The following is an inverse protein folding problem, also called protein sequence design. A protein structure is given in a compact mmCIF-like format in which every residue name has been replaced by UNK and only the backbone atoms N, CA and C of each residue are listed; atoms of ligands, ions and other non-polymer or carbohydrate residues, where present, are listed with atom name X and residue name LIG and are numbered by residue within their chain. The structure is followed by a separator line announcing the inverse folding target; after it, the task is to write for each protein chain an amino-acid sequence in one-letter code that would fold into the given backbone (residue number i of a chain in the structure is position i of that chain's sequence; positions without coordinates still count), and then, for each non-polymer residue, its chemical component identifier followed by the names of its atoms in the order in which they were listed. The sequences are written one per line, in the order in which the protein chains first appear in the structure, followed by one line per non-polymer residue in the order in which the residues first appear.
data_IF_576701942691
#
_entry.id   IF_576701942691
#
_cell.length_a   1.000
_cell.length_b   1.000
_cell.length_c   1.000
_cell.angle_alpha   90.00
_cell.angle_beta   90.00
_cell.angle_gamma   90.00
#
_symmetry.space_group_name_H-M   'P 1'
#
loop_
_entity.id
_entity.type
_entity.pdbx_description
1 polymer ?
#
# COMPACT_ATOMS: atom_id res chain seq x y z
N UNK A 1 -14.97 -10.12 -7.46
CA UNK A 1 -15.17 -10.50 -9.19
C UNK A 1 -13.84 -9.99 -9.56
N UNK A 2 -13.47 -8.60 -9.39
CA UNK A 2 -12.51 -7.59 -9.82
C UNK A 2 -11.39 -8.18 -10.04
N UNK A 3 -10.98 -8.40 -8.40
CA UNK A 3 -9.85 -9.30 -7.87
C UNK A 3 -9.85 -10.32 -8.80
N UNK A 4 -10.71 -11.38 -8.65
CA UNK A 4 -10.44 -12.55 -9.79
C UNK A 4 -9.62 -12.32 -11.03
N UNK A 5 -10.16 -11.83 -11.65
CA UNK A 5 -10.03 -10.74 -12.92
C UNK A 5 -9.02 -10.21 -13.11
N UNK A 6 -8.21 -9.60 -12.17
CA UNK A 6 -6.98 -9.14 -12.29
C UNK A 6 -6.04 -10.31 -12.14
N UNK A 7 -6.00 -11.26 -10.76
CA UNK A 7 -4.73 -12.28 -11.07
C UNK A 7 -5.46 -13.33 -12.42
N UNK A 8 -5.99 -13.74 -13.21
CA UNK A 8 -6.32 -14.49 -14.13
C UNK A 8 -5.34 -13.45 -15.28
N UNK A 9 -5.95 -12.18 -15.43
CA UNK A 9 -4.52 -11.35 -16.12
C UNK A 9 -3.08 -11.66 -16.15
N UNK A 10 -2.93 -11.74 -14.94
CA UNK A 10 -1.64 -11.78 -14.03
C UNK A 10 -0.74 -13.06 -14.29
N UNK A 11 -1.64 -13.90 -14.06
CA UNK A 11 -1.46 -15.40 -14.47
C UNK A 11 -1.06 -15.74 -16.57
N UNK A 12 -1.96 -15.35 -16.76
CA UNK A 12 -1.84 -15.00 -18.56
C UNK A 12 -0.25 -14.69 -19.05
N UNK A 13 -0.33 -13.44 -17.97
CA UNK A 13 1.02 -12.43 -18.84
C UNK A 13 2.42 -13.25 -17.99
N UNK A 14 2.40 -13.90 -17.13
CA UNK A 14 3.06 -14.65 -16.41
C UNK A 14 3.60 -15.95 -17.41
N UNK A 15 2.67 -16.94 -18.35
CA UNK A 15 2.66 -18.13 -19.22
C UNK A 15 3.26 -17.33 -20.21
N UNK A 16 2.90 -16.10 -21.12
CA UNK A 16 3.64 -15.59 -22.33
C UNK A 16 4.55 -14.85 -21.95
N UNK A 17 4.69 -14.25 -21.22
CA UNK A 17 6.14 -13.67 -20.98
C UNK A 17 7.73 -14.39 -21.89
N UNK A 18 7.90 -15.76 -21.05
CA UNK A 18 8.50 -16.76 -21.79
C UNK A 18 9.04 -16.95 -23.45
N UNK A 19 7.90 -17.08 -24.06
CA UNK A 19 7.38 -17.12 -25.34
C UNK A 19 7.79 -16.34 -26.14
N UNK A 20 7.68 -14.85 -25.70
CA UNK A 20 7.82 -13.50 -26.52
C UNK A 20 9.27 -12.57 -26.19
N UNK A 21 9.61 -12.43 -27.29
CA UNK A 21 11.30 -11.89 -27.37
C UNK A 21 11.21 -10.63 -28.14
N UNK A 22 9.77 -10.31 -28.97
CA UNK A 22 9.73 -8.45 -28.72
C UNK A 22 9.63 -7.66 -27.87
N UNK A 23 10.31 -6.56 -27.65
CA UNK A 23 10.11 -5.95 -26.45
C UNK A 23 9.48 -5.14 -26.32
N UNK A 24 8.57 -4.54 -27.63
CA UNK A 24 7.42 -3.72 -27.69
C UNK A 24 6.24 -4.49 -27.15
N UNK A 25 5.91 -6.00 -27.78
CA UNK A 25 4.86 -6.56 -27.22
C UNK A 25 5.02 -6.97 -25.96
N UNK A 26 6.44 -7.37 -24.90
CA UNK A 26 6.80 -7.44 -23.60
C UNK A 26 6.56 -6.22 -23.03
N UNK A 27 6.76 -5.02 -23.65
CA UNK A 27 6.06 -3.75 -23.00
C UNK A 27 4.87 -3.53 -22.71
N UNK A 28 4.08 -3.96 -23.91
CA UNK A 28 2.77 -4.00 -23.88
C UNK A 28 2.12 -4.93 -22.80
N UNK A 29 2.36 -6.27 -22.68
CA UNK A 29 2.39 -7.36 -22.10
C UNK A 29 2.45 -6.86 -20.50
N UNK A 30 3.10 -6.31 -19.74
CA UNK A 30 3.75 -5.75 -18.49
C UNK A 30 2.59 -4.67 -17.79
N UNK A 31 2.26 -3.78 -18.69
CA UNK A 31 1.59 -2.33 -19.13
C UNK A 31 0.19 -3.31 -18.56
N UNK A 32 -0.30 -4.28 -19.49
CA UNK A 32 -1.69 -5.16 -19.06
C UNK A 32 -1.68 -5.38 -17.46
N UNK A 33 0.01 -6.21 -17.04
CA UNK A 33 -0.03 -6.75 -16.04
C UNK A 33 -0.15 -5.39 -15.03
N UNK A 34 0.14 -4.52 -15.28
CA UNK A 34 0.63 -3.42 -14.49
C UNK A 34 -1.18 -2.58 -13.97
N UNK A 35 -1.84 -2.67 -14.62
CA UNK A 35 -3.66 -2.12 -14.79
C UNK A 35 -3.84 -3.18 -13.40
N UNK A 36 -3.99 -4.54 -13.62
CA UNK A 36 -4.11 -5.45 -12.99
C UNK A 36 -3.70 -5.17 -11.87
N UNK A 37 -2.51 -5.34 -11.59
CA UNK A 37 -1.48 -4.72 -10.02
C UNK A 37 -2.46 -3.80 -9.87
N UNK A 38 -2.36 -2.99 -9.90
CA UNK A 38 -2.83 -1.65 -9.89
C UNK A 38 -4.53 -1.77 -9.13
N UNK A 39 -4.93 -2.44 -9.80
CA UNK A 39 -6.70 -3.13 -9.61
C UNK A 39 -6.32 -4.10 -7.95
N UNK A 40 -5.08 -4.90 -8.15
CA UNK A 40 -5.44 -5.50 -6.86
C UNK A 40 -4.82 -4.83 -5.54
N UNK A 41 -4.31 -3.69 -5.61
CA UNK A 41 -3.47 -2.73 -4.66
C UNK A 41 -4.58 -1.92 -4.03
N UNK A 42 -4.99 -1.45 -5.17
CA UNK A 42 -6.29 0.08 -4.78
C UNK A 42 -7.49 -1.35 -3.76
N UNK A 43 -7.76 -1.92 -4.81
CA UNK A 43 -8.89 -2.70 -4.20
C UNK A 43 -8.72 -3.75 -2.91
N UNK A 44 -7.61 -4.30 -2.48
CA UNK A 44 -7.15 -5.00 -1.42
C UNK A 44 -7.29 -3.95 -0.52
N UNK A 45 -6.21 -2.81 -0.59
CA UNK A 45 -6.37 -1.55 0.72
C UNK A 45 -7.29 -1.04 0.68
N UNK A 46 -8.83 -0.91 -0.22
CA UNK A 46 -9.68 -0.31 0.25
C UNK A 46 -10.24 -1.02 1.09
N UNK A 47 -10.37 -2.36 0.79
CA UNK A 47 -11.23 -3.18 1.27
C UNK A 47 -10.74 -3.29 2.74
N UNK A 48 -9.55 -3.41 3.29
CA UNK A 48 -8.57 -3.21 4.66
C UNK A 48 -9.18 -2.23 5.41
N UNK A 49 -8.86 -1.23 4.54
CA UNK A 49 -9.53 0.03 5.21
C UNK A 49 -11.17 -0.02 6.12
N UNK A 50 -11.28 -0.51 4.75
CA UNK A 50 -13.22 -0.16 5.55
C UNK A 50 -13.41 -1.41 6.20
N UNK A 51 -12.64 -2.69 6.19
CA UNK A 51 -13.16 -3.65 7.45
C UNK A 51 -12.81 -2.95 8.77
N UNK A 52 -11.46 -3.12 8.89
CA UNK A 52 -10.93 -2.68 9.93
C UNK A 52 -10.95 -1.15 10.47
N UNK A 53 -10.98 -0.11 9.61
CA UNK A 53 -11.24 1.38 9.71
C UNK A 53 -9.96 1.63 10.75
N UNK A 54 -9.88 2.59 12.14
CA UNK A 54 -9.01 2.72 12.62
C UNK A 54 -8.09 1.92 12.66
N UNK A 55 -8.30 0.42 12.98
CA UNK A 55 -7.02 -0.41 13.32
C UNK A 55 -6.60 -1.28 12.27
N UNK A 56 -6.44 -0.46 11.13
CA UNK A 56 -6.32 -1.28 10.03
C UNK A 56 -4.75 -1.45 9.86
N UNK A 57 -4.63 -0.80 10.86
CA UNK A 57 -2.43 -0.87 10.73
C UNK A 57 -1.65 -2.20 11.03
N UNK A 58 -2.61 -3.15 11.91
CA UNK A 58 -1.95 -4.78 11.66
C UNK A 58 -2.25 -5.43 10.60
N UNK A 59 -3.98 -5.33 10.36
CA UNK A 59 -4.01 -6.14 9.26
C UNK A 59 -3.42 -5.81 7.83
N UNK A 60 -3.33 -4.62 7.74
CA UNK A 60 -2.17 -4.27 7.00
C UNK A 60 -0.38 -4.57 6.61
N UNK A 61 -0.12 -4.52 7.71
CA UNK A 61 0.88 -5.19 8.22
C UNK A 61 1.35 -6.18 7.90
N UNK A 62 -0.03 -7.08 8.04
CA UNK A 62 -0.25 -8.84 7.70
C UNK A 62 -0.58 -9.30 6.45
N UNK A 63 -1.47 -8.79 6.02
CA UNK A 63 -1.62 -8.18 4.74
C UNK A 63 -0.17 -8.56 3.49
N UNK A 64 0.24 -7.25 3.99
CA UNK A 64 1.65 -7.08 3.48
C UNK A 64 2.83 -7.87 3.87
N UNK A 65 2.78 -8.77 4.50
CA UNK A 65 4.03 -9.29 5.27
C UNK A 65 3.94 -10.92 4.29
N UNK A 66 3.04 -11.04 3.73
CA UNK A 66 3.50 -11.71 2.17
C UNK A 66 3.76 -11.83 1.11
N UNK A 67 4.20 -10.23 0.88
CA UNK A 67 5.09 -9.89 -0.06
C UNK A 67 6.83 -10.05 0.10
N UNK A 68 7.19 -9.73 1.20
CA UNK A 68 8.40 -10.07 1.72
C UNK A 68 8.46 -11.86 1.68
N UNK A 69 7.76 -12.36 2.24
CA UNK A 69 8.40 -14.30 2.06
C UNK A 69 7.86 -14.55 0.60
N UNK A 70 6.80 -14.26 -0.27
CA UNK A 70 6.51 -14.14 -1.62
C UNK A 70 8.29 -13.54 -2.37
N UNK A 71 9.18 -12.66 -1.69
CA UNK A 71 9.97 -12.42 -2.66
C UNK A 71 11.59 -13.12 -2.33
N UNK A 72 11.28 -13.60 -0.92
CA UNK A 72 12.61 -14.78 -0.63
C UNK A 72 12.31 -15.97 -1.25
N UNK A 73 10.83 -16.29 -1.48
CA UNK A 73 10.41 -18.07 -2.05
C UNK A 73 10.66 -17.80 -3.30
N UNK A 74 10.37 -16.44 -3.93
CA UNK A 74 10.92 -15.71 -5.63
C UNK A 74 12.36 -16.60 -5.63
N UNK A 75 13.00 -15.96 -5.09
CA UNK A 75 14.67 -15.91 -5.28
C UNK A 75 14.85 -17.14 -5.23
N UNK A 76 14.41 -18.54 -4.33
CA UNK A 76 14.81 -19.56 -4.09
C UNK A 76 14.68 -20.87 -5.13
N UNK A 77 12.34 -20.25 -5.98
CA UNK A 77 12.32 -20.73 -7.02
C UNK A 77 13.16 -20.59 -8.42
N UNK A 78 13.65 -19.62 -8.46
CA UNK A 78 14.55 -19.19 -9.52
C UNK A 78 15.27 -19.67 -9.97
N UNK A 79 16.51 -19.60 -8.40
CA UNK A 79 18.10 -19.76 -8.06
C UNK A 79 18.54 -20.98 -9.13
N UNK A 80 17.21 -22.18 -8.52
CA UNK A 80 17.99 -23.78 -9.43
C UNK A 80 18.04 -23.59 -11.47
N UNK A 81 17.46 -22.45 -11.75
CA UNK A 81 17.03 -22.42 -13.25
C UNK A 81 18.26 -21.39 -13.47
N UNK A 82 18.60 -20.57 -12.94
CA UNK A 82 19.67 -19.16 -13.39
C UNK A 82 21.34 -20.47 -13.90
N UNK A 83 21.73 -20.07 -14.87
CA UNK A 83 23.27 -20.42 -15.30
C UNK A 83 23.87 -19.58 -14.47
N UNK A 84 24.75 -20.65 -13.61
CA UNK A 84 26.38 -20.58 -13.10
C UNK A 84 27.38 -20.28 -13.66
N UNK A 85 27.70 -19.29 -13.04
CA UNK A 85 29.24 -18.85 -13.53
C UNK A 85 30.17 -19.63 -13.91
N UNK A 86 30.46 -20.54 -14.73
CA UNK A 86 31.66 -21.42 -14.60
C UNK A 86 32.70 -20.40 -14.40
N UNK A 87 33.24 -20.20 -13.44
CA UNK A 87 34.93 -20.19 -13.48
C UNK A 87 35.23 -21.23 -12.34
N UNK A 88 35.41 -22.41 -12.59
CA UNK A 88 35.90 -23.27 -12.45
C UNK A 88 37.15 -23.26 -13.38
N UNK A 89 38.63 -23.17 -13.10
CA UNK A 89 39.67 -23.24 -13.64
C UNK A 89 40.06 -24.76 -13.89
N UNK A 90 39.21 -25.78 -14.08
CA UNK A 90 39.52 -27.07 -14.56
C UNK A 90 39.19 -27.43 -15.91
N UNK A 91 40.60 -27.34 -16.11
CA UNK A 91 40.77 -28.60 -17.67
C UNK A 91 40.28 -28.08 -18.79
N UNK A 92 41.24 -27.15 -19.11
CA UNK A 92 40.83 -27.21 -20.72
C UNK A 92 41.58 -28.48 -21.64
N UNK A 93 40.93 -29.76 -21.29
CA UNK A 93 40.87 -30.67 -22.25
C UNK A 93 39.69 -31.07 -23.87
N UNK A 94 40.05 -30.57 -24.89
CA UNK A 94 39.58 -30.22 -25.97
C UNK A 94 38.21 -31.43 -26.52
N UNK A 95 37.49 -30.95 -26.94
CA UNK A 95 36.64 -31.17 -28.28
C UNK A 95 35.29 -31.87 -27.16
N UNK A 96 34.29 -30.33 -27.04
CA UNK A 96 32.98 -30.65 -27.07
C UNK A 96 32.47 -29.07 -27.35
N UNK A 97 31.27 -29.30 -28.36
CA UNK A 97 30.66 -28.13 -28.72
C UNK A 97 30.10 -27.15 -27.63
N UNK A 98 30.17 -25.94 -27.72
CA UNK A 98 29.49 -25.04 -26.44
C UNK A 98 28.11 -25.49 -26.56
N UNK A 99 28.05 -26.32 -25.23
CA UNK A 99 26.62 -26.67 -24.68
C UNK A 99 26.67 -24.75 -24.73
N UNK A 100 25.49 -24.54 -25.26
CA UNK A 100 24.34 -23.35 -25.19
C UNK A 100 23.80 -23.67 -24.22
N UNK A 101 24.13 -23.74 -22.73
CA UNK A 101 23.47 -23.71 -21.76
C UNK A 101 22.30 -22.28 -21.60
N UNK A 102 20.74 -22.36 -22.06
CA UNK A 102 19.63 -21.56 -22.33
C UNK A 102 19.36 -21.55 -20.69
N UNK A 103 19.16 -20.52 -20.16
CA UNK A 103 18.33 -20.47 -18.86
C UNK A 103 17.24 -21.02 -19.14
N UNK A 104 16.55 -21.93 -18.36
CA UNK A 104 15.34 -22.30 -18.53
C UNK A 104 14.51 -21.53 -17.53
N UNK A 105 13.60 -20.34 -18.41
CA UNK A 105 12.73 -19.24 -17.48
C UNK A 105 11.93 -19.57 -17.56
N UNK A 106 10.81 -20.37 -18.15
CA UNK A 106 9.92 -20.61 -18.81
C UNK A 106 9.00 -21.71 -17.60
N UNK A 107 10.13 -22.41 -16.87
CA UNK A 107 9.63 -22.80 -15.74
C UNK A 107 9.37 -22.44 -14.52
N UNK A 108 10.41 -21.25 -13.88
CA UNK A 108 9.49 -20.36 -12.81
C UNK A 108 8.52 -19.55 -13.11
N UNK A 109 8.46 -18.88 -14.24
CA UNK A 109 7.36 -18.60 -14.74
C UNK A 109 6.10 -19.14 -14.95
N UNK A 110 5.53 -20.51 -14.99
CA UNK A 110 5.03 -20.97 -15.06
C UNK A 110 4.33 -21.77 -13.80
N UNK A 111 5.40 -21.77 -12.71
CA UNK A 111 4.65 -22.00 -11.61
C UNK A 111 4.37 -21.02 -10.93
N UNK A 112 5.21 -19.64 -11.15
CA UNK A 112 4.17 -18.58 -10.49
C UNK A 112 3.07 -17.97 -11.21
N UNK A 113 2.52 -18.93 -12.40
CA UNK A 113 0.98 -18.78 -13.18
C UNK A 113 0.25 -19.39 -12.31
N UNK A 114 0.69 -20.51 -12.47
CA UNK A 114 0.32 -21.91 -11.34
C UNK A 114 -0.45 -21.15 -9.96
N UNK A 115 0.39 -20.66 -9.07
CA UNK A 115 0.24 -19.47 -8.07
C UNK A 115 -0.83 -18.39 -8.29
N UNK A 116 -0.94 -17.82 -9.21
CA UNK A 116 -1.81 -16.70 -9.28
C UNK A 116 -2.90 -17.35 -9.94
N UNK A 117 -3.01 -18.71 -10.44
CA UNK A 117 -4.63 -19.01 -10.85
C UNK A 117 -5.32 -19.83 -9.62
N UNK A 118 -4.13 -20.43 -8.72
CA UNK A 118 -4.77 -20.30 -6.91
C UNK A 118 -5.65 -19.49 -6.89
N UNK A 119 -4.91 -18.48 -6.60
CA UNK A 119 -5.15 -16.81 -5.99
C UNK A 119 -6.86 -16.73 -6.99
N UNK A 120 -6.77 -16.63 -8.27
CA UNK A 120 -8.12 -15.99 -9.06
C UNK A 120 -8.98 -17.26 -8.50
N UNK A 121 -8.68 -18.47 -8.37
CA UNK A 121 -9.98 -19.38 -8.24
C UNK A 121 -10.62 -19.18 -6.48
N UNK A 122 -9.77 -18.87 -5.77
CA UNK A 122 -9.81 -18.47 -4.53
C UNK A 122 -10.64 -17.25 -4.20
N UNK A 123 -10.17 -15.87 -5.19
CA UNK A 123 -11.35 -14.95 -5.04
C UNK A 123 -12.20 -14.91 -6.16
N UNK A 124 -12.49 -15.96 -6.87
CA UNK A 124 -14.00 -16.30 -7.55
C UNK A 124 -14.91 -16.78 -6.25
N UNK A 125 -13.77 -18.18 -6.00
CA UNK A 125 -15.31 -18.32 -4.73
C UNK A 125 -15.79 -17.52 -3.82
N UNK A 126 -15.44 -16.54 -3.34
CA UNK A 126 -15.41 -15.86 -2.66
C UNK A 126 -16.47 -14.35 -2.98
N UNK A 127 -16.29 -14.07 -4.11
CA UNK A 127 -16.89 -12.89 -4.90
C UNK A 127 -18.59 -13.69 -5.31
N UNK A 128 -18.61 -15.55 -5.68
CA UNK A 128 -19.76 -16.12 -5.49
C UNK A 128 -20.49 -16.24 -4.39
N UNK A 129 -20.04 -16.71 -3.29
CA UNK A 129 -20.23 -16.40 -2.34
C UNK A 129 -20.93 -15.19 -1.35
N UNK A 130 -20.31 -13.67 -1.50
CA UNK A 130 -20.51 -12.71 -1.05
C UNK A 130 -21.83 -12.12 -1.95
N UNK A 131 -21.75 -12.51 -3.09
CA UNK A 131 -23.17 -11.85 -4.44
C UNK A 131 -24.28 -12.78 -3.46
N UNK A 132 -24.25 -13.44 -3.20
CA UNK A 132 -25.42 -14.85 -2.98
C UNK A 132 -25.65 -14.04 -1.64
N UNK A 133 -25.18 -14.19 -0.82
CA UNK A 133 -25.53 -13.34 0.54
C UNK A 133 -26.07 -12.19 0.40
N UNK A 134 -25.41 -11.12 -0.33
CA UNK A 134 -25.94 -10.04 -0.74
C UNK A 134 -27.36 -10.28 -1.93
N UNK A 135 -27.58 -11.14 -2.65
CA UNK A 135 -28.98 -11.41 -3.54
C UNK A 135 -30.31 -11.89 -2.12
N UNK A 136 -29.77 -12.74 -1.12
CA UNK A 136 -30.25 -13.33 0.09
C UNK A 136 -30.84 -12.20 1.04
N UNK A 137 -30.00 -11.12 1.30
CA UNK A 137 -30.17 -10.07 2.24
C UNK A 137 -31.19 -8.64 1.54
N UNK A 138 -31.27 -8.99 -0.22
CA UNK A 138 -31.88 -7.98 -0.73
C UNK A 138 -33.26 -8.70 -0.89
N UNK A 139 -32.96 -9.87 -1.02
CA UNK A 139 -34.68 -10.16 -1.00
C UNK A 139 -35.60 -10.73 0.05
N UNK A 140 -34.54 -11.13 1.53
CA UNK A 140 -35.36 -10.70 2.79
C UNK A 140 -36.29 -9.20 3.00
N UNK A 141 -34.77 -8.24 2.74
CA UNK A 141 -35.34 -6.73 2.70
C UNK A 141 -36.67 -6.09 1.86
N UNK A 142 -36.82 -6.79 0.87
CA UNK A 142 -37.84 -6.61 -0.26
C UNK A 142 -39.35 -6.89 0.45
N UNK A 143 -39.27 -7.94 1.08
CA UNK A 143 -40.09 -8.79 2.17
C UNK A 143 -40.62 -7.69 3.13
N UNK A 144 -39.59 -7.15 3.63
CA UNK A 144 -39.63 -6.19 5.20
C UNK A 144 -40.32 -4.67 4.43
N UNK A 145 -39.78 -4.18 3.52
CA UNK A 145 -40.67 -2.87 3.20
C UNK A 145 -41.95 -2.91 2.56
N UNK A 146 -42.40 -4.06 2.02
CA UNK A 146 -43.91 -4.34 2.09
C UNK A 146 -44.63 -3.69 3.14
N UNK A 147 -44.30 -3.54 4.30
CA UNK A 147 -44.81 -3.68 5.35
C UNK A 147 -45.00 -2.33 5.94
N UNK A 148 -44.15 -1.29 5.28
CA UNK A 148 -43.54 -0.39 5.84
C UNK A 148 -44.01 0.99 5.46
N UNK A 149 -45.34 1.86 6.35
CA UNK A 149 -45.88 2.95 5.80
C UNK A 149 -44.72 3.73 5.19
N UNK A 150 -45.52 4.87 4.74
CA UNK A 150 -45.17 5.39 3.22
C UNK A 150 -44.92 6.70 3.84
N UNK A 151 -45.15 7.46 4.92
CA UNK A 151 -44.54 8.51 5.12
C UNK A 151 -43.24 8.56 5.74
N UNK A 152 -42.80 7.40 6.50
CA UNK A 152 -41.37 7.62 6.94
C UNK A 152 -40.02 7.61 5.44
N UNK A 153 -40.84 7.07 4.52
CA UNK A 153 -40.08 7.53 3.43
C UNK A 153 -39.64 8.42 2.78
N UNK A 154 -40.93 9.57 2.95
CA UNK A 154 -40.74 11.19 2.50
C UNK A 154 -39.45 11.62 3.57
N UNK A 155 -39.52 11.50 4.69
CA UNK A 155 -38.93 12.40 5.32
C UNK A 155 -37.32 11.90 5.39
N UNK A 156 -37.20 10.57 4.89
CA UNK A 156 -35.46 10.16 4.91
C UNK A 156 -35.22 10.47 3.52
N UNK A 157 -36.14 10.86 2.45
CA UNK A 157 -36.09 11.32 1.45
C UNK A 157 -35.32 12.78 1.37
N UNK A 158 -35.98 13.27 2.27
CA UNK A 158 -35.56 14.73 2.33
C UNK A 158 -34.01 15.05 2.80
N UNK A 159 -33.90 14.31 3.63
CA UNK A 159 -32.83 14.15 4.39
C UNK A 159 -31.60 14.00 3.78
N UNK A 160 -31.97 12.81 2.97
CA UNK A 160 -31.04 12.38 2.04
C UNK A 160 -30.83 12.87 0.91
N UNK A 161 -31.44 14.06 0.68
CA UNK A 161 -31.66 14.87 -0.63
C UNK A 161 -30.44 15.87 -0.21
N UNK A 162 -30.50 16.55 0.82
CA UNK A 162 -29.51 17.44 1.53
C UNK A 162 -28.14 17.09 1.50
N UNK A 163 -27.96 15.88 1.92
CA UNK A 163 -26.44 15.18 2.05
C UNK A 163 -25.76 14.89 0.78
N UNK A 164 -27.02 14.47 -0.02
CA UNK A 164 -26.60 14.35 -1.97
C UNK A 164 -25.31 15.61 -2.57
N UNK A 165 -25.93 16.76 -2.12
CA UNK A 165 -25.31 17.78 -2.51
C UNK A 165 -23.70 18.07 -2.26
N UNK A 166 -23.69 17.01 -1.98
CA UNK A 166 -21.87 17.38 -1.55
C UNK A 166 -21.04 16.14 -1.90
N UNK A 167 -20.20 16.29 -3.14
CA UNK A 167 -19.51 14.98 -3.33
C UNK A 167 -19.09 14.48 -2.91
N UNK A 168 -18.95 13.12 -2.11
CA UNK A 168 -18.34 11.77 -1.42
C UNK A 168 -17.56 11.86 -1.87
N UNK A 169 -16.01 12.15 -3.16
CA UNK A 169 -14.89 12.68 -3.20
C UNK A 169 -14.38 13.81 -3.59
N UNK A 170 -14.98 14.79 -2.32
CA UNK A 170 -14.39 16.01 -2.02
C UNK A 170 -13.46 15.79 -1.61
N UNK A 171 -12.21 17.02 -1.54
CA UNK A 171 -11.08 17.40 -0.32
C UNK A 171 -11.80 17.75 1.07
N UNK A 172 -13.08 18.40 0.35
CA UNK A 172 -14.02 18.40 2.31
C UNK A 172 -14.82 17.18 2.50
N UNK A 173 -14.55 16.69 1.82
CA UNK A 173 -15.11 15.22 1.97
C UNK A 173 -13.76 14.36 3.06
N UNK A 174 -12.84 14.29 2.75
CA UNK A 174 -11.62 13.60 2.94
C UNK A 174 -11.39 14.59 4.60
N UNK A 175 -11.31 15.84 4.18
CA UNK A 175 -10.92 16.62 5.44
C UNK A 175 -11.68 16.75 6.64
N UNK A 176 -12.30 16.15 6.84
CA UNK A 176 -13.94 16.30 7.86
C UNK A 176 -14.25 17.41 7.66
N UNK A 177 -14.89 17.88 6.72
CA UNK A 177 -15.55 19.00 6.49
C UNK A 177 -14.62 20.11 6.05
N UNK A 178 -13.87 20.51 6.27
CA UNK A 178 -12.59 21.26 5.70
C UNK A 178 -11.46 20.62 5.19
N UNK A 179 -12.19 22.15 3.68
CA UNK A 179 -11.67 21.68 2.39
C UNK A 179 -10.26 21.87 2.26
N UNK A 180 -9.62 22.53 3.21
CA UNK A 180 -8.24 23.32 2.82
C UNK A 180 -7.21 22.10 3.80
N UNK A 181 -7.75 21.54 4.40
CA UNK A 181 -7.54 20.49 5.28
C UNK A 181 -7.24 19.35 4.67
N UNK A 182 -8.53 19.11 4.43
CA UNK A 182 -8.18 17.35 3.08
C UNK A 182 -7.24 17.77 1.64
N UNK A 183 -7.56 18.78 1.13
CA UNK A 183 -6.58 19.36 -0.08
C UNK A 183 -5.01 19.03 0.53
N UNK A 184 -4.84 19.96 1.32
CA UNK A 184 -3.57 19.93 1.47
C UNK A 184 -2.78 18.75 2.24
N UNK A 185 -3.40 18.25 2.91
CA UNK A 185 -2.97 16.46 3.75
C UNK A 185 -3.03 15.84 2.82
N UNK A 186 -3.86 15.66 1.43
CA UNK A 186 -4.17 14.90 0.50
C UNK A 186 -2.29 14.93 -0.59
N UNK A 187 -2.54 16.33 -0.61
CA UNK A 187 -1.11 16.43 -1.66
C UNK A 187 0.46 15.85 -0.69
N UNK A 188 0.27 17.10 0.12
CA UNK A 188 1.65 16.01 1.19
C UNK A 188 2.30 14.29 1.58
N UNK A 189 0.14 13.98 1.27
CA UNK A 189 1.14 12.44 1.17
C UNK A 189 0.84 11.80 0.47
N UNK A 190 0.25 12.49 -0.99
CA UNK A 190 0.62 12.03 -2.49
C UNK A 190 2.20 12.18 -2.73
N UNK A 191 2.92 13.07 -2.52
CA UNK A 191 4.42 13.47 -2.23
C UNK A 191 5.55 12.79 -0.95
N UNK A 192 4.62 12.76 0.16
CA UNK A 192 5.19 11.32 0.99
C UNK A 192 5.19 10.01 0.48
N UNK A 193 4.04 9.56 -0.30
CA UNK A 193 4.01 8.01 -0.80
C UNK A 193 5.12 8.62 -2.34
N UNK A 194 5.26 9.33 -3.02
CA UNK A 194 6.59 9.37 -4.04
C UNK A 194 7.73 8.67 -3.31
N UNK A 195 8.20 9.22 -2.27
CA UNK A 195 9.80 9.38 -2.22
C UNK A 195 9.62 8.44 -0.88
N UNK A 196 8.50 7.64 -0.44
CA UNK A 196 8.70 6.63 0.39
C UNK A 196 8.61 5.31 -0.40
N UNK A 197 7.60 5.09 -0.95
CA UNK A 197 7.86 3.78 -1.86
C UNK A 197 8.62 3.98 -3.28
N UNK A 198 9.40 5.51 -3.97
CA UNK A 198 10.10 5.16 -4.89
C UNK A 198 11.31 4.86 -4.52
N UNK A 199 11.84 5.15 -3.14
CA UNK A 199 13.01 4.76 -2.24
C UNK A 199 12.78 3.19 -2.45
N UNK A 200 11.89 2.45 -1.62
CA UNK A 200 11.73 1.12 -1.38
C UNK A 200 11.85 0.54 -2.56
N UNK A 201 11.37 0.87 -3.22
CA UNK A 201 11.19 0.17 -4.43
C UNK A 201 12.58 0.11 -5.48
N UNK A 202 13.42 1.68 -5.85
CA UNK A 202 14.45 1.36 -5.87
C UNK A 202 15.68 0.65 -5.61
N UNK A 203 15.67 0.95 -4.28
CA UNK A 203 16.47 -0.23 -3.10
C UNK A 203 16.55 -1.78 -3.49
N UNK A 204 15.30 -2.12 -3.15
CA UNK A 204 14.75 -3.71 -3.78
C UNK A 204 15.38 -3.91 -4.66
N UNK A 205 15.33 -3.12 -6.08
CA UNK A 205 15.67 -3.89 -7.06
C UNK A 205 17.14 -3.61 -7.77
N UNK A 206 17.69 -2.63 -7.02
CA UNK A 206 19.09 -2.05 -7.57
C UNK A 206 20.06 -2.92 -6.64
N UNK A 207 19.40 -3.41 -4.83
CA UNK A 207 20.19 -3.90 -4.11
C UNK A 207 21.21 -4.60 -4.79
N UNK A 208 21.17 -5.89 -5.43
CA UNK A 208 21.60 -6.71 -6.10
C UNK A 208 22.71 -6.71 -7.05
N UNK A 209 22.45 -5.79 -7.99
CA UNK A 209 23.50 -5.17 -8.63
C UNK A 209 24.36 -4.55 -8.13
N UNK A 210 23.49 -3.85 -7.30
CA UNK A 210 24.50 -2.69 -6.30
C UNK A 210 25.95 -3.45 -5.80
N UNK A 211 25.35 -4.33 -4.90
CA UNK A 211 26.51 -5.51 -4.27
C UNK A 211 26.95 -5.97 -5.08
N UNK A 212 26.93 -6.03 -6.49
CA UNK A 212 27.22 -7.04 -7.12
C UNK A 212 28.67 -6.20 -8.24
N UNK A 213 28.88 -4.79 -7.55
CA UNK A 213 29.63 -4.12 -8.45
C UNK A 213 31.10 -4.70 -8.08
N UNK A 214 32.39 -4.04 -9.31
CA UNK A 214 33.40 -4.77 -9.02
C UNK A 214 34.07 -4.41 -7.68
N UNK A 215 33.90 -3.03 -7.11
CA UNK A 215 34.18 -3.06 -6.40
C UNK A 215 34.32 -3.25 -5.02
N UNK A 216 33.37 -4.11 -4.62
CA UNK A 216 32.99 -5.29 -3.63
C UNK A 216 33.68 -6.76 -3.77
N UNK A 217 33.43 -7.34 -5.02
CA UNK A 217 34.77 -8.99 -5.02
C UNK A 217 33.49 -9.68 -4.53
N UNK A 218 32.61 -9.23 -4.20
CA UNK A 218 31.19 -10.06 -3.73
C UNK A 218 30.92 -11.09 -4.87
N UNK A 219 30.80 -12.78 -4.92
CA UNK A 219 30.24 -13.14 -5.56
C UNK A 219 28.63 -13.50 -6.14
N UNK A 220 28.63 -13.83 -6.92
CA UNK A 220 27.13 -14.06 -7.25
C UNK A 220 26.07 -14.71 -5.76
N UNK A 221 26.75 -15.74 -5.59
CA UNK A 221 25.98 -16.48 -4.63
C UNK A 221 26.40 -15.76 -3.32
N UNK A 222 27.05 -15.08 -2.78
CA UNK A 222 27.03 -14.13 -1.78
C UNK A 222 26.27 -12.71 -1.73
N UNK A 223 25.85 -12.44 -3.18
CA UNK A 223 25.05 -10.96 -3.48
C UNK A 223 23.68 -11.61 -3.00
N UNK A 224 23.29 -13.07 -3.35
CA UNK A 224 21.55 -13.53 -3.28
C UNK A 224 21.38 -13.88 -1.87
N UNK A 225 22.58 -14.29 -1.18
CA UNK A 225 22.44 -14.14 0.02
C UNK A 225 21.81 -12.52 0.94
N UNK A 226 22.75 -11.86 0.03
CA UNK A 226 22.44 -10.44 0.77
C UNK A 226 21.01 -10.03 0.40
N UNK A 227 20.67 -10.26 -0.72
CA UNK A 227 18.92 -10.00 -1.16
C UNK A 227 17.96 -11.01 -0.32
N UNK A 228 18.37 -11.85 -0.30
CA UNK A 228 17.43 -12.66 0.99
C UNK A 228 17.56 -12.83 2.24
N UNK A 229 18.38 -12.16 2.57
CA UNK A 229 18.47 -11.21 3.96
C UNK A 229 17.69 -9.87 4.10
N UNK A 230 17.87 -9.33 3.29
CA UNK A 230 17.08 -7.86 3.28
C UNK A 230 15.52 -8.38 2.59
N UNK A 231 15.30 -8.95 2.13
CA UNK A 231 13.76 -9.62 1.79
C UNK A 231 13.42 -10.32 3.33
N UNK A 232 13.94 -10.81 3.72
CA UNK A 232 13.97 -11.86 5.32
C UNK A 232 13.73 -10.89 6.35
N UNK A 233 14.45 -9.81 6.50
CA UNK A 233 14.38 -8.52 7.63
C UNK A 233 13.05 -7.76 6.98
N UNK A 234 12.92 -7.67 5.71
CA UNK A 234 11.56 -7.09 5.18
C UNK A 234 10.75 -7.51 5.85
N UNK A 235 10.57 -8.88 5.64
CA UNK A 235 9.73 -9.57 6.44
C UNK A 235 9.30 -9.79 7.67
N UNK A 236 10.84 -9.59 7.87
CA UNK A 236 10.05 -9.57 10.32
C UNK A 236 10.60 -8.00 10.59
N UNK A 237 10.43 -6.73 9.67
CA UNK A 237 10.00 -5.51 10.20
C UNK A 237 8.33 -5.05 10.10
N UNK A 238 7.50 -6.05 9.41
CA UNK A 238 6.32 -6.10 9.26
C UNK A 238 5.57 -7.00 10.40
N UNK A 239 6.40 -8.20 10.44
CA UNK A 239 6.01 -8.91 11.79
C UNK A 239 5.80 -8.08 13.16
N UNK A 240 7.06 -7.66 13.29
CA UNK A 240 7.22 -6.44 14.81
C UNK A 240 6.11 -5.37 13.96
N UNK A 241 6.07 -4.83 13.37
CA UNK A 241 5.21 -3.63 13.31
C UNK A 241 3.50 -4.26 13.75
N UNK A 242 3.34 -5.31 12.73
CA UNK A 242 2.35 -5.68 13.42
C UNK A 242 1.34 -6.41 14.57
N UNK A 243 2.71 -6.43 15.49
CA UNK A 243 2.59 -7.12 16.89
C UNK A 243 2.15 -5.82 17.48
N UNK A 244 3.15 -4.59 17.30
CA UNK A 244 3.45 -3.28 17.80
C UNK A 244 1.90 -2.73 17.72
N UNK A 245 1.70 -2.37 16.51
CA UNK A 245 0.65 -1.34 16.35
C UNK A 245 -1.08 -1.97 17.28
N UNK A 246 -0.52 -3.21 17.85
CA UNK A 246 -1.48 -4.05 18.54
C UNK A 246 -1.65 -2.92 19.77
N UNK A 247 -0.82 -2.45 20.32
CA UNK A 247 -0.46 -1.73 22.00
C UNK A 247 -0.22 -0.50 21.26
N UNK A 248 0.45 -0.06 20.66
CA UNK A 248 1.26 1.20 19.93
C UNK A 248 0.74 2.10 19.02
N UNK A 249 0.09 3.26 19.02
CA UNK A 249 -0.36 4.34 18.39
C UNK A 249 1.04 4.42 17.05
N UNK A 250 -0.64 4.39 15.42
CA UNK A 250 0.53 3.92 14.30
C UNK A 250 1.93 5.43 14.49
N UNK A 251 1.24 6.75 14.61
CA UNK A 251 2.46 7.70 14.92
C UNK A 251 3.02 7.42 15.64
N UNK A 252 3.39 7.22 16.51
CA UNK A 252 4.87 6.78 17.52
C UNK A 252 5.11 5.78 17.01
N UNK A 253 4.75 4.73 16.38
CA UNK A 253 5.56 3.72 15.33
C UNK A 253 5.74 4.44 14.25
N UNK A 254 5.51 5.06 13.73
CA UNK A 254 6.45 6.12 12.38
C UNK A 254 7.10 6.85 12.22
N UNK A 255 7.41 7.13 13.62
CA UNK A 255 8.37 8.42 14.50
C UNK A 255 9.12 7.53 14.71
N UNK A 256 8.91 6.38 15.49
CA UNK A 256 10.60 5.19 15.73
C UNK A 256 10.94 4.81 15.00
N UNK A 257 10.17 4.60 13.51
CA UNK A 257 10.71 3.74 12.04
C UNK A 257 11.46 5.17 11.98
N UNK A 258 10.95 6.13 11.64
CA UNK A 258 11.88 7.36 10.99
C UNK A 258 13.46 7.60 11.37
N UNK A 259 13.20 8.09 13.07
CA UNK A 259 14.11 8.21 13.70
C UNK A 259 15.04 6.63 12.89
N UNK A 260 14.71 5.64 13.50
CA UNK A 260 15.81 4.62 12.49
C UNK A 260 16.14 4.83 11.29
N UNK A 261 15.06 5.15 10.61
CA UNK A 261 15.29 5.35 9.56
C UNK A 261 16.49 6.46 8.98
N UNK A 262 16.51 7.35 10.03
CA UNK A 262 17.37 8.57 10.03
C UNK A 262 19.22 7.81 10.50
N UNK A 263 19.01 7.10 11.61
CA UNK A 263 20.40 6.89 11.60
C UNK A 263 21.10 5.46 10.78
N UNK A 264 20.06 4.66 10.05
CA UNK A 264 20.73 3.92 9.08
C UNK A 264 21.00 4.33 7.45
N UNK A 265 20.41 5.52 7.52
CA UNK A 265 20.56 6.55 6.73
C UNK A 265 21.77 6.98 6.92
N UNK A 266 22.37 7.90 7.55
CA UNK A 266 23.62 8.26 8.32
C UNK A 266 24.54 7.39 8.54
N UNK A 267 24.24 6.12 8.92
CA UNK A 267 25.33 4.65 8.29
C UNK A 267 25.80 4.76 7.07
N UNK A 268 24.60 4.94 6.09
CA UNK A 268 25.02 4.55 4.45
C UNK A 268 25.96 5.73 4.31
N UNK A 269 25.66 7.11 4.56
CA UNK A 269 26.74 8.19 4.13
C UNK A 269 28.38 8.06 5.01
N UNK A 270 28.13 7.59 6.05
CA UNK A 270 29.80 7.24 6.71
C UNK A 270 30.40 6.43 6.05
N UNK A 271 29.35 5.01 5.54
CA UNK A 271 30.36 3.58 5.07
C UNK A 271 30.66 4.46 3.73
N UNK A 272 29.72 4.89 3.18
CA UNK A 272 30.24 5.49 1.21
C UNK A 272 31.32 6.82 1.23
N UNK A 273 30.91 7.88 2.49
CA UNK A 273 31.79 8.86 1.95
C UNK A 273 33.32 8.76 2.94
N UNK A 274 32.96 7.76 3.95
CA UNK A 274 34.14 8.62 5.29
C UNK A 274 34.91 7.00 5.48
N UNK A 275 34.62 5.85 5.72
CA UNK A 275 34.92 4.76 5.97
C UNK A 275 35.64 3.89 5.13
N UNK A 276 34.96 3.93 3.94
CA UNK A 276 34.74 2.54 2.99
C UNK A 276 33.59 1.21 2.97
N UNK A 277 32.81 0.90 2.21
CA UNK A 277 31.96 -0.14 2.45
C UNK A 277 32.81 -1.06 2.42
N UNK A 278 31.98 -1.81 3.77
CA UNK A 278 33.11 -3.45 3.51
C UNK A 278 31.84 -4.39 3.27
N UNK A 279 31.71 -5.53 3.06
CA UNK A 279 30.94 -6.80 2.79
C UNK A 279 30.15 -6.78 4.34
N UNK A 280 30.55 -6.89 5.62
CA UNK A 280 29.57 -6.96 6.82
C UNK A 280 28.85 -5.53 6.65
N UNK A 281 29.11 -4.55 6.78
CA UNK A 281 28.26 -3.03 6.51
C UNK A 281 27.43 -3.19 5.18
N UNK A 282 27.61 -3.69 4.30
CA UNK A 282 26.52 -3.85 3.03
C UNK A 282 25.86 -5.04 3.87
N UNK A 283 25.78 -5.72 4.36
CA UNK A 283 25.19 -6.86 4.85
C UNK A 283 24.12 -6.51 6.23
N UNK A 284 24.76 -5.82 6.86
CA UNK A 284 23.71 -4.97 8.25
C UNK A 284 22.99 -3.92 7.84
N UNK A 285 23.56 -3.00 6.78
CA UNK A 285 22.71 -1.40 6.47
C UNK A 285 22.21 -2.15 5.46
N UNK A 286 22.37 -3.44 5.05
CA UNK A 286 20.73 -3.41 3.54
C UNK A 286 19.96 -4.28 4.77
N UNK A 287 20.12 -4.97 5.53
CA UNK A 287 19.17 -5.74 5.92
C UNK A 287 18.10 -4.58 7.69
N UNK A 288 19.10 -3.44 7.69
CA UNK A 288 18.12 -2.46 8.59
C UNK A 288 17.44 -1.80 7.62
N UNK A 289 17.70 -1.27 6.63
CA UNK A 289 17.00 -1.15 5.33
C UNK A 289 15.83 -1.68 5.25
N UNK A 290 15.97 -3.33 4.74
CA UNK A 290 14.99 -3.68 4.85
C UNK A 290 13.59 -3.72 5.83
N UNK A 291 14.37 -3.99 7.11
CA UNK A 291 13.27 -3.82 7.97
C UNK A 291 12.61 -2.43 7.95
N UNK A 292 13.20 -1.84 7.81
CA UNK A 292 12.75 -0.08 7.97
C UNK A 292 11.78 0.45 7.40
N UNK A 293 12.07 -0.11 5.69
CA UNK A 293 11.31 0.19 4.49
C UNK A 293 9.92 -0.34 4.43
N UNK A 294 9.54 -1.51 4.74
CA UNK A 294 8.74 -2.48 5.24
C UNK A 294 6.91 -2.31 5.73
N UNK A 295 7.25 -1.59 6.85
CA UNK A 295 6.51 -1.38 7.71
C UNK A 295 5.74 -0.23 7.17
N UNK A 296 6.74 0.62 6.60
CA UNK A 296 6.35 2.50 6.52
C UNK A 296 5.34 2.62 5.63
N UNK A 297 4.89 1.52 4.25
CA UNK A 297 4.13 1.91 3.82
C UNK A 297 2.41 1.39 4.19
N UNK A 298 2.54 0.21 4.86
CA UNK A 298 1.64 -0.35 5.30
C UNK A 298 0.92 0.92 6.99
N UNK A 299 1.87 1.33 8.06
CA UNK A 299 1.68 2.38 8.49
C UNK A 299 0.94 3.95 7.84
N UNK A 300 1.60 4.03 6.96
CA UNK A 300 1.23 5.54 6.48
C UNK A 300 -0.07 5.22 5.79
N UNK A 301 -1.24 3.98 5.40
CA UNK A 301 -2.12 3.91 5.20
C UNK A 301 -2.77 3.82 6.55
N UNK A 302 -2.19 3.56 7.83
CA UNK A 302 -2.97 3.18 8.88
C UNK A 302 -2.97 4.75 9.48
N UNK A 303 -1.98 5.59 9.18
CA UNK A 303 -2.02 6.73 9.65
C UNK A 303 -3.18 7.81 9.11
N UNK A 304 -3.12 8.23 7.44
CA UNK A 304 -4.01 8.54 7.31
C UNK A 304 -5.16 7.87 7.44
N UNK A 305 -5.42 6.95 7.55
CA UNK A 305 -6.66 6.22 7.69
C UNK A 305 -7.64 7.04 8.88
N UNK A 306 -7.00 7.00 10.24
CA UNK A 306 -6.97 7.60 11.51
C UNK A 306 -7.50 9.44 10.92
N UNK A 307 -6.83 9.81 10.78
CA UNK A 307 -6.61 11.44 10.16
C UNK A 307 -7.40 11.97 9.14
N UNK A 308 -7.73 10.81 8.11
CA UNK A 308 -8.93 11.84 6.99
C UNK A 308 -10.12 10.70 7.18
N UNK A 309 -10.72 11.06 6.33
CA UNK A 309 -11.95 10.27 5.71
C UNK A 309 -11.59 9.77 4.54
N UNK A 310 -10.97 8.30 4.55
CA UNK A 310 -10.36 7.76 3.24
C UNK A 310 -11.45 7.15 2.29
N UNK A 311 -11.48 8.17 1.28
CA UNK A 311 -12.05 7.09 0.06
C UNK A 311 -11.51 6.12 -0.77
N UNK A 312 -11.86 5.52 -1.59
CA UNK A 312 -10.97 4.75 -2.67
C UNK A 312 -10.38 6.01 -3.99
N UNK A 313 -10.78 7.17 -3.80
CA UNK A 313 -10.43 7.95 -4.88
C UNK A 313 -8.82 8.14 -4.16
N UNK A 314 -8.66 9.04 -2.89
CA UNK A 314 -7.72 9.48 -2.15
C UNK A 314 -6.54 8.90 -2.25
N UNK A 315 -6.67 6.78 -2.00
CA UNK A 315 -5.94 5.85 -1.95
C UNK A 315 -5.45 5.86 -3.27
N UNK A 316 -6.40 5.48 -4.86
CA UNK A 316 -6.33 5.72 -5.61
C UNK A 316 -4.95 6.47 -6.05
N UNK A 317 -4.87 7.98 -6.07
CA UNK A 317 -3.97 9.16 -5.58
C UNK A 317 -2.77 8.79 -5.30
N UNK A 318 -2.71 8.23 -4.32
CA UNK A 318 -1.64 7.82 -2.82
C UNK A 318 -0.64 6.69 -3.73
N UNK A 319 -1.61 6.05 -4.28
CA UNK A 319 -0.88 4.70 -4.78
C UNK A 319 -0.28 5.49 -6.29
N UNK A 320 -1.14 6.10 -7.32
CA UNK A 320 0.03 7.00 -8.34
C UNK A 320 0.97 8.03 -8.01
N UNK A 321 1.33 8.36 -6.70
CA UNK A 321 2.11 9.06 -6.12
C UNK A 321 3.26 7.92 -6.17
N UNK A 322 2.88 7.25 -5.21
CA UNK A 322 3.95 5.70 -5.03
C UNK A 322 4.31 5.27 -6.46
N UNK A 323 3.46 4.99 -7.04
CA UNK A 323 4.04 4.84 -8.73
C UNK A 323 5.23 5.16 -9.71
N UNK A 324 4.78 6.75 -9.17
CA UNK A 324 5.16 7.80 -10.10
C UNK A 324 6.95 7.78 -9.52
N UNK A 325 6.54 7.57 -7.94
CA UNK A 325 8.16 7.94 -7.71
C UNK A 325 9.19 6.54 -7.72
N UNK A 326 7.84 5.14 -7.87
CA UNK A 326 8.77 3.82 -8.00
C UNK A 326 9.66 4.59 -10.04
N UNK A 327 8.62 5.22 -10.79
CA UNK A 327 9.31 5.06 -11.72
C UNK A 327 10.07 6.19 -11.74
N UNK A 328 9.82 7.65 -11.75
CA UNK A 328 11.10 8.47 -11.54
C UNK A 328 12.75 7.64 -10.48
N UNK A 329 12.31 7.36 -9.57
CA UNK A 329 13.89 6.77 -9.07
C UNK A 329 14.38 5.97 -9.11
N UNK A 330 13.93 5.09 -9.82
CA UNK A 330 14.21 3.84 -10.48
C UNK A 330 15.20 4.49 -12.19
N UNK A 331 14.58 5.53 -12.35
CA UNK A 331 15.53 5.69 -13.47
C UNK A 331 16.90 6.44 -13.43
N UNK A 332 16.42 7.69 -11.93
CA UNK A 332 17.77 8.03 -11.15
C UNK A 332 18.93 6.71 -10.94
N UNK A 333 18.14 5.82 -10.46
CA UNK A 333 19.20 4.88 -9.56
C UNK A 333 19.86 3.89 -10.46
N UNK A 334 19.51 4.05 -11.84
CA UNK A 334 19.82 3.40 -12.99
C UNK A 334 21.06 3.73 -13.20
N UNK A 335 20.86 5.47 -13.76
CA UNK A 335 22.34 6.63 -14.38
C UNK A 335 23.17 6.34 -12.96
N UNK A 336 22.78 6.49 -11.56
CA UNK A 336 23.00 6.82 -10.90
C UNK A 336 24.55 5.28 -10.27
N UNK A 337 24.02 3.93 -10.90
CA UNK A 337 24.89 3.01 -10.97
C UNK A 337 25.56 2.79 -12.40
N UNK A 338 25.20 3.21 -13.09
CA UNK A 338 26.34 3.77 -14.37
C UNK A 338 27.16 4.00 -14.17
N UNK A 339 26.83 5.20 -13.51
CA UNK A 339 27.94 6.20 -13.45
C UNK A 339 28.73 6.43 -12.33
N UNK A 340 28.61 5.98 -10.89
CA UNK A 340 29.08 5.44 -9.66
C UNK A 340 28.46 4.86 -9.26
N UNK A 341 28.65 3.72 -8.81
CA UNK A 341 28.21 2.46 -8.34
C UNK A 341 28.31 2.58 -6.90
N UNK A 342 29.04 3.16 -5.85
CA UNK A 342 29.47 3.40 -4.81
C UNK A 342 28.43 4.35 -4.07
N UNK A 343 27.97 5.64 -5.34
CA UNK A 343 27.11 6.34 -4.96
C UNK A 343 25.68 6.16 -5.11
N UNK A 344 25.23 4.83 -5.20
CA UNK A 344 23.67 4.42 -5.39
C UNK A 344 22.85 4.66 -4.00
N UNK A 345 23.75 4.62 -2.64
CA UNK A 345 22.55 4.83 -1.20
C UNK A 345 22.44 6.65 -1.65
N UNK A 346 22.74 7.55 -1.77
CA UNK A 346 23.06 8.51 -1.88
C UNK A 346 21.14 8.78 -2.05
N UNK A 347 20.26 8.34 -3.15
CA UNK A 347 19.44 8.33 -3.55
C UNK A 347 18.74 8.03 -2.40
N UNK A 348 18.89 6.67 -1.26
CA UNK A 348 17.95 6.22 -0.11
C UNK A 348 18.30 7.48 1.11
N UNK A 349 19.59 8.29 0.87
CA UNK A 349 19.53 9.07 2.43
C UNK A 349 18.57 10.20 1.95
N UNK A 350 18.42 10.78 0.48
CA UNK A 350 18.07 11.90 -0.32
C UNK A 350 16.11 11.66 0.02
N UNK A 351 15.74 10.22 -0.37
CA UNK A 351 14.36 9.95 0.15
C UNK A 351 13.93 9.90 1.54
N UNK A 352 14.75 9.45 2.03
CA UNK A 352 14.52 8.99 3.31
C UNK A 352 14.26 10.55 4.59
N UNK A 353 15.15 11.33 3.71
CA UNK A 353 15.02 13.21 4.53
C UNK A 353 13.86 13.54 3.82
N UNK A 354 13.59 13.57 2.93
CA UNK A 354 12.28 14.05 2.45
C UNK A 354 11.12 13.44 3.10
N UNK A 355 11.20 12.02 3.15
CA UNK A 355 10.44 11.67 3.91
C UNK A 355 9.62 12.01 5.28
N UNK A 356 10.67 12.09 5.79
CA UNK A 356 11.10 12.44 7.10
C UNK A 356 10.03 14.07 7.35
N UNK A 357 10.72 15.12 6.00
CA UNK A 357 10.13 16.08 6.53
C UNK A 357 8.68 15.92 6.11
N UNK A 358 8.30 15.61 4.83
CA UNK A 358 6.93 15.28 4.49
C UNK A 358 5.64 14.70 5.54
N UNK A 359 6.86 13.58 6.10
CA UNK A 359 5.71 13.34 7.50
C UNK A 359 5.61 14.09 8.78
N UNK A 360 6.34 14.72 8.91
CA UNK A 360 6.18 15.70 10.12
C UNK A 360 5.12 16.79 9.84
N UNK A 361 5.73 17.64 8.29
CA UNK A 361 4.55 18.26 7.99
C UNK A 361 3.44 18.22 7.88
N UNK A 362 2.71 16.32 7.31
CA UNK A 362 1.35 15.68 7.43
C UNK A 362 0.93 15.55 9.06
N UNK A 363 2.17 15.31 9.73
CA UNK A 363 2.05 15.39 11.59
C UNK A 363 1.65 16.54 12.21
N UNK A 364 2.36 17.56 11.66
CA UNK A 364 1.98 19.16 12.64
C UNK A 364 0.46 19.46 11.58
N UNK A 365 0.12 19.71 10.97
CA UNK A 365 -1.19 19.91 9.87
C UNK A 365 -2.19 19.08 10.36
N UNK A 366 -2.44 17.79 10.99
CA UNK A 366 -3.02 17.32 11.20
C UNK A 366 -3.15 17.44 12.39
N UNK A 367 -1.94 17.66 13.57
CA UNK A 367 -2.71 17.92 14.73
C UNK A 367 -3.33 19.78 15.21
N UNK A 368 -2.58 20.32 14.15
CA UNK A 368 -3.19 21.86 13.76
C UNK A 368 -5.12 21.40 13.98
N UNK A 369 -5.31 20.76 13.09
CA UNK A 369 -6.99 20.70 12.37
C UNK A 369 -7.52 19.65 13.60
N UNK A 370 -7.13 18.84 13.97
CA UNK A 370 -7.79 17.87 15.15
C UNK A 370 -7.99 19.05 16.17
N UNK A 371 -7.04 19.83 16.59
CA UNK A 371 -7.48 21.07 17.56
C UNK A 371 -8.72 21.44 17.14
N UNK A 372 -8.71 22.23 15.85
CA UNK A 372 -10.02 23.28 15.13
C UNK A 372 -11.08 22.61 15.36
N UNK A 373 -11.43 20.85 15.09
CA UNK A 373 -11.86 19.72 14.62
C UNK A 373 -12.61 19.97 16.16
N UNK A 374 -11.99 20.18 17.15
CA UNK A 374 -12.46 19.78 18.74
C UNK A 374 -13.14 20.55 19.12
N UNK A 375 -12.32 21.75 18.58
CA UNK A 375 -12.82 23.17 19.35
C UNK A 375 -13.92 23.46 18.54
N UNK A 376 -14.35 23.02 17.42
CA UNK A 376 -15.84 23.46 16.56
C UNK A 376 -16.77 22.46 17.57
N UNK A 377 -16.77 21.27 17.37
CA UNK A 377 -17.33 20.12 18.19
C UNK A 377 -17.81 20.75 19.76
N UNK A 378 -16.81 21.04 20.26
CA UNK A 378 -17.30 21.71 21.88
C UNK A 378 -18.46 22.60 21.51
N UNK A 379 -17.72 24.03 20.55
CA UNK A 379 -18.66 25.04 20.62
C UNK A 379 -20.22 24.87 20.23
N UNK A 380 -19.61 23.85 19.05
CA UNK A 380 -21.34 23.20 18.91
C UNK A 380 -22.28 22.44 19.55
N UNK A 381 -21.49 21.80 21.06
CA UNK A 381 -22.15 21.45 21.69
C UNK A 381 -22.67 22.21 23.04
N UNK A 382 -21.70 23.46 23.36
CA UNK A 382 -22.21 24.44 24.30
C UNK A 382 -23.01 25.56 23.98
N UNK A 383 -23.62 25.55 22.47
CA UNK A 383 -25.03 26.33 22.20
C UNK A 383 -25.81 25.47 22.03
N UNK A 384 -26.70 25.38 23.17
CA UNK A 384 -28.11 24.73 22.89
C UNK A 384 -28.96 24.93 21.66
N UNK A 385 -28.96 24.49 21.01
CA UNK A 385 -30.10 24.50 19.61
C UNK A 385 -31.38 24.80 20.46
N UNK A 386 -31.75 25.93 20.72
CA UNK A 386 -33.06 26.71 21.09
C UNK A 386 -34.10 26.25 20.16
N UNK A 387 -34.30 24.58 20.23
CA UNK A 387 -35.37 24.04 19.50
C UNK A 387 -36.73 24.52 19.70
N UNK A 388 -37.15 25.42 20.66
CA UNK A 388 -38.35 25.90 21.41
C UNK A 388 -39.03 26.71 20.99
N UNK A 389 -38.34 27.62 19.80
CA UNK A 389 -38.96 28.87 19.33
C UNK A 389 -39.53 28.63 17.77
N UNK A 390 -39.92 27.53 17.22
CA UNK A 390 -40.69 27.22 16.06
C UNK A 390 -42.22 27.29 16.72
N UNK A 391 -43.13 28.39 15.71
CA UNK A 391 -44.85 28.30 16.57
C UNK A 391 -44.99 26.94 16.47
N UNK A 392 -44.98 26.30 16.81
CA UNK A 392 -46.08 24.84 16.76
C UNK A 392 -47.28 25.29 16.20
N UNK A 393 -47.45 24.85 14.86
CA UNK A 393 -48.34 24.81 14.05
C UNK A 393 -49.98 24.71 14.49
N UNK A 394 -51.12 25.17 14.76
CA UNK A 394 -52.56 24.81 15.29
C UNK A 394 -52.63 23.32 15.26
N UNK A 395 -52.29 23.25 14.15
CA UNK A 395 -52.25 21.90 13.75
C UNK A 395 -51.60 20.52 14.31
N UNK A 396 -50.16 20.91 14.80
CA UNK A 396 -49.74 19.90 16.28
C UNK A 396 -51.15 19.90 17.24
N UNK A 397 -51.32 20.62 17.61
CA UNK A 397 -51.81 21.10 19.06
C UNK A 397 -53.25 20.27 18.96
N UNK A 398 -54.22 20.17 17.68
CA UNK A 398 -55.14 19.27 17.62
C UNK A 398 -54.75 17.87 17.75
N UNK A 399 -53.89 17.23 16.88
CA UNK A 399 -53.23 16.17 16.82
C UNK A 399 -52.57 15.57 18.06
N UNK A 400 -51.87 16.15 18.75
CA UNK A 400 -51.92 15.68 20.32
C UNK A 400 -53.49 15.19 21.11
N UNK A 401 -54.04 16.31 20.97
CA UNK A 401 -55.26 16.32 21.93
C UNK A 401 -56.20 15.34 21.24
N UNK A 402 -55.94 14.78 20.35
CA UNK A 402 -57.11 13.52 19.55
C UNK A 402 -55.86 12.13 19.66
N UNK A 403 -55.24 11.96 19.86
CA UNK A 403 -54.01 10.91 20.21
C UNK A 403 -54.66 10.85 22.12
N UNK A 404 -54.73 11.76 22.71
CA UNK A 404 -55.24 11.48 24.09
C UNK A 404 -56.08 11.11 24.81
N UNK A 405 -57.18 11.12 23.67
CA UNK A 405 -58.57 10.42 23.97
C UNK A 405 -58.48 9.56 23.22
N UNK A 406 -58.04 8.88 22.53
CA UNK A 406 -57.86 7.27 22.33
C UNK A 406 -57.71 6.66 22.99
N UNK A 407 -56.18 6.77 24.03
CA UNK A 407 -55.82 6.02 25.17
C UNK A 407 -56.84 5.46 26.46
N UNK A 408 -57.82 6.20 26.08
CA UNK A 408 -59.00 6.37 27.35
C UNK A 408 -60.41 5.55 27.28
N UNK A 409 -59.90 4.70 26.18
CA UNK A 409 -61.03 3.93 25.57
C UNK A 409 -60.39 2.41 25.32
#
# INVERSE_FOLDING_TARGET
LLLSISFLIAATVLVVTPLIHDLVILSILFFVQGISQGVTDLGGTSLMLAMWGDNAAAPLNAVHLGYGFGAVFANVIVKPFLVEDITTPALKDSTTSPISQTSNIQTPYSISAGLCLLICIGHCIFAIREQRIQREALTNRSVEYSSVSTTIANEKKEIEIETKNVSQYSPKSCGKGFFTYGLLMSIVLIFYMFFLSGNDQTFGKFFFAFVKSPEFEISTSGATWYMILYWLSYSVGRLICMVITVYIPVHLCLIGLWVFGLSVAVGWYIFVWQITLTSTSLLILGAFTGLIFSPTFPLSFGFLNQRLNTNPLLIGLLLCGSASGGMFFQKIGGIVLDTNRKHFPTLLIICVIFSIILFTIAFIISTIYEKKINSNKNLNNTIPINKQNLPISEEEQQMEKYLTNTEQL
#
